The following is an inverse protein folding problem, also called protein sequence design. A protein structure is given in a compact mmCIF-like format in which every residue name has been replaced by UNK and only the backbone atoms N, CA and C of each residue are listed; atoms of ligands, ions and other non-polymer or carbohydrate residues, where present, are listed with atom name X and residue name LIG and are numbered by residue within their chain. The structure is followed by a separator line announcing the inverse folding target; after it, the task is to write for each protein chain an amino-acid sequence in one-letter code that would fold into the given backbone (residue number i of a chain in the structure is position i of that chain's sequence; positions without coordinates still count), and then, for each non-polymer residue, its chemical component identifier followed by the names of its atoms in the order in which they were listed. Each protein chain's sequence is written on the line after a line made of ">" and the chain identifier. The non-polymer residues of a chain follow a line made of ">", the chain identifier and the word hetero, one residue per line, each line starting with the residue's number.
data_IF_603877696907
#
_entry.id   IF_603877696907
#
_cell.length_a   1.000
_cell.length_b   1.000
_cell.length_c   1.000
_cell.angle_alpha   90.00
_cell.angle_beta   90.00
_cell.angle_gamma   90.00
#
_symmetry.space_group_name_H-M   'P 1'
#
loop_
_entity.id
_entity.type
_entity.pdbx_description
1 polymer ?
#
# COMPACT_ATOMS: atom_id res chain seq x y z
N UNK A 1 -11.94 49.91 48.17
CA UNK A 1 -12.21 48.55 47.39
C UNK A 1 -11.18 48.28 47.21
N UNK A 2 -10.34 46.74 47.67
CA UNK A 2 -10.93 45.47 48.04
C UNK A 2 -11.19 45.14 46.25
N UNK A 3 -10.96 44.46 45.29
CA UNK A 3 -9.81 42.85 45.84
C UNK A 3 -9.42 42.17 44.77
N UNK A 4 -8.04 41.68 44.49
CA UNK A 4 -7.75 40.31 44.38
C UNK A 4 -7.68 40.44 42.66
N UNK A 5 -6.06 40.54 42.26
CA UNK A 5 -5.09 39.50 41.63
C UNK A 5 -5.77 38.10 41.65
N UNK A 6 -5.14 36.80 41.10
CA UNK A 6 -5.38 36.03 40.20
C UNK A 6 -5.47 34.63 39.87
N UNK A 7 -6.05 33.80 39.64
CA UNK A 7 -5.75 32.20 39.70
C UNK A 7 -6.67 31.57 38.90
N UNK A 8 -6.51 31.58 37.48
CA UNK A 8 -6.86 30.59 36.44
C UNK A 8 -5.46 30.03 35.77
N UNK A 9 -4.81 29.35 36.88
CA UNK A 9 -3.61 28.21 36.36
C UNK A 9 -4.58 27.02 36.23
N UNK A 10 -4.80 26.92 35.14
CA UNK A 10 -5.26 25.37 34.70
C UNK A 10 -5.41 25.44 32.98
N UNK A 11 -4.50 24.51 32.56
CA UNK A 11 -4.83 24.30 30.82
C UNK A 11 -3.76 24.17 30.16
N UNK A 12 -2.47 24.39 30.21
CA UNK A 12 -1.07 23.88 29.91
C UNK A 12 -1.65 22.55 28.65
N UNK A 13 -0.99 22.77 27.21
CA UNK A 13 -0.47 22.14 26.43
C UNK A 13 -1.54 20.44 26.42
N UNK A 14 -1.72 20.83 24.96
CA UNK A 14 -2.16 18.90 24.32
C UNK A 14 -3.34 19.13 23.34
N UNK A 15 -3.62 20.01 22.49
CA UNK A 15 -4.45 19.11 21.24
C UNK A 15 -3.98 19.12 20.19
N UNK A 16 -2.88 19.12 20.01
CA UNK A 16 -2.65 18.66 18.76
C UNK A 16 -3.42 17.70 18.15
N UNK A 17 -4.10 18.43 17.22
CA UNK A 17 -4.40 17.43 15.95
C UNK A 17 -3.34 17.22 15.41
N UNK A 18 -3.40 15.64 15.77
CA UNK A 18 -1.93 15.09 15.26
C UNK A 18 -3.15 14.45 13.43
N UNK A 19 -2.69 15.33 12.97
CA UNK A 19 -2.57 14.72 11.39
C UNK A 19 -2.21 13.51 11.37
N UNK A 20 -3.34 12.41 11.02
CA UNK A 20 -2.70 11.11 10.53
C UNK A 20 -1.80 11.07 9.33
N UNK A 21 -0.79 11.71 9.51
CA UNK A 21 0.41 11.72 9.15
C UNK A 21 0.54 10.02 8.61
N UNK A 22 0.18 9.59 7.20
CA UNK A 22 0.00 8.06 6.54
C UNK A 22 2.16 8.39 6.80
N UNK A 23 2.53 8.04 7.44
CA UNK A 23 3.78 7.36 7.73
C UNK A 23 3.94 7.00 6.48
N UNK A 24 4.54 7.52 5.50
CA UNK A 24 4.56 7.11 4.30
C UNK A 24 4.99 5.44 4.51
N UNK A 25 5.00 4.66 3.95
CA UNK A 25 5.14 2.95 4.24
C UNK A 25 6.07 2.61 3.43
N UNK A 26 7.53 2.46 4.45
CA UNK A 26 9.00 2.07 3.87
C UNK A 26 8.15 1.31 3.02
N UNK A 27 9.32 1.39 1.40
CA UNK A 27 8.89 0.68 0.41
C UNK A 27 10.01 -0.79 0.72
N UNK A 28 9.06 -1.92 1.14
CA UNK A 28 9.73 -3.02 0.96
C UNK A 28 9.99 -3.48 -0.11
N UNK A 29 11.21 -3.48 -0.64
CA UNK A 29 11.36 -3.87 -1.82
C UNK A 29 12.38 -5.63 -1.47
N UNK A 30 11.97 -6.07 -0.85
CA UNK A 30 11.94 -7.79 -0.49
C UNK A 30 10.59 -8.32 -0.49
N UNK A 31 9.62 -7.15 -0.99
CA UNK A 31 8.15 -7.55 -1.02
C UNK A 31 7.36 -8.56 -2.98
N UNK A 32 7.03 -9.39 -2.83
CA UNK A 32 6.80 -10.20 -4.08
C UNK A 32 4.75 -10.06 -4.08
N UNK A 33 3.84 -10.21 -5.24
CA UNK A 33 3.13 -10.33 -4.74
C UNK A 33 2.78 -11.20 -6.81
N UNK A 34 1.85 -11.93 -6.54
CA UNK A 34 1.33 -12.48 -8.04
C UNK A 34 -0.83 -11.94 -8.09
N UNK A 35 -0.39 -11.04 -9.22
CA UNK A 35 -1.65 -10.51 -9.62
C UNK A 35 -2.52 -11.06 -10.56
N UNK A 36 -3.89 -11.90 -10.34
CA UNK A 36 -4.62 -12.86 -11.40
C UNK A 36 -5.19 -11.80 -12.04
N UNK A 37 -6.00 -10.72 -11.93
CA UNK A 37 -6.25 -9.61 -12.80
C UNK A 37 -8.18 -10.26 -12.47
N UNK A 38 -8.62 -10.23 -13.72
CA UNK A 38 -10.13 -10.74 -13.36
C UNK A 38 -9.86 -12.56 -13.38
N UNK A 39 -10.64 -12.69 -12.11
CA UNK A 39 -10.17 -14.12 -11.81
C UNK A 39 -9.93 -14.99 -11.07
N UNK A 40 -9.12 -16.02 -11.35
CA UNK A 40 -8.24 -16.61 -10.17
C UNK A 40 -6.66 -17.00 -11.47
N UNK A 41 -5.71 -17.40 -10.41
CA UNK A 41 -4.73 -17.47 -10.95
C UNK A 41 -4.37 -19.00 -10.86
N UNK A 42 -4.79 -20.08 -11.94
CA UNK A 42 -4.44 -20.83 -12.36
C UNK A 42 -3.56 -22.35 -13.16
N UNK A 43 -2.85 -23.09 -13.05
CA UNK A 43 -2.70 -23.88 -14.38
C UNK A 43 -1.40 -23.88 -14.62
N UNK A 44 -0.97 -22.53 -14.72
CA UNK A 44 1.07 -22.89 -14.92
C UNK A 44 1.71 -22.03 -13.87
N UNK A 45 2.65 -21.67 -14.10
CA UNK A 45 3.63 -20.74 -13.30
C UNK A 45 3.53 -19.19 -13.90
N UNK A 46 3.28 -18.58 -13.22
CA UNK A 46 3.17 -16.74 -13.65
C UNK A 46 4.65 -16.23 -14.22
N UNK A 47 3.95 -15.90 -15.27
CA UNK A 47 5.08 -14.69 -15.89
C UNK A 47 5.45 -13.55 -14.63
N UNK A 48 6.95 -13.36 -14.34
CA UNK A 48 7.67 -12.70 -13.69
C UNK A 48 7.90 -11.36 -14.36
N UNK A 49 7.50 -10.79 -13.45
CA UNK A 49 7.80 -9.05 -13.92
C UNK A 49 8.59 -8.57 -13.00
N UNK A 50 9.88 -7.86 -13.31
CA UNK A 50 10.92 -7.33 -12.42
C UNK A 50 10.29 -5.99 -12.47
N UNK A 51 10.05 -5.36 -11.41
CA UNK A 51 9.97 -4.22 -10.97
C UNK A 51 11.44 -3.19 -10.31
N UNK A 52 11.73 -2.38 -10.41
CA UNK A 52 13.03 -1.51 -9.60
C UNK A 52 12.43 -0.48 -8.58
N UNK A 53 13.35 -1.43 -7.76
CA UNK A 53 12.95 -0.86 -6.16
C UNK A 53 13.95 1.02 -6.25
N UNK A 54 14.95 1.31 -6.90
CA UNK A 54 16.24 1.98 -7.08
C UNK A 54 15.14 3.08 -7.80
N UNK A 55 13.90 3.00 -8.83
CA UNK A 55 13.08 4.09 -9.39
C UNK A 55 11.84 4.33 -8.61
N UNK A 56 12.12 3.28 -7.56
CA UNK A 56 10.50 3.49 -6.97
C UNK A 56 9.35 2.87 -7.20
N UNK A 57 9.40 1.90 -8.02
CA UNK A 57 8.24 1.02 -9.15
C UNK A 57 7.20 0.66 -7.75
N UNK A 58 6.08 1.19 -7.78
CA UNK A 58 5.05 1.20 -7.13
C UNK A 58 4.16 -0.72 -6.52
N UNK A 59 4.56 -1.31 -6.07
CA UNK A 59 4.39 -2.90 -5.55
C UNK A 59 2.22 -2.33 -5.17
N UNK A 60 2.48 -1.43 -4.27
CA UNK A 60 1.41 -1.43 -3.68
C UNK A 60 0.19 -0.74 -5.02
N UNK A 61 0.62 0.08 -5.68
CA UNK A 61 -0.25 0.79 -6.78
C UNK A 61 -0.87 -0.54 -7.78
N UNK A 62 0.39 -2.11 -8.51
CA UNK A 62 -0.36 -2.88 -8.87
C UNK A 62 -1.21 -3.86 -8.22
N UNK A 63 -0.77 -4.01 -6.49
CA UNK A 63 -1.66 -4.77 -5.86
C UNK A 63 -3.05 -4.22 -6.00
N UNK A 64 -3.10 -2.68 -5.92
CA UNK A 64 -4.69 -2.03 -5.98
C UNK A 64 -5.39 -1.93 -7.65
N UNK A 65 -4.53 -1.97 -8.51
CA UNK A 65 -4.89 -2.02 -9.60
C UNK A 65 -5.86 -3.69 -9.69
N UNK A 66 -5.12 -4.85 -9.04
CA UNK A 66 -5.60 -6.00 -9.68
C UNK A 66 -6.86 -6.43 -8.51
N UNK A 67 -6.89 -5.49 -7.38
CA UNK A 67 -7.96 -5.85 -6.53
C UNK A 67 -9.07 -5.32 -7.04
N UNK A 68 -8.84 -3.98 -7.55
CA UNK A 68 -10.13 -3.10 -8.40
C UNK A 68 -10.45 -3.77 -9.50
N UNK A 69 -9.54 -4.91 -10.49
CA UNK A 69 -9.93 -5.78 -11.30
C UNK A 69 -10.94 -6.80 -11.24
N UNK A 70 -10.32 -7.98 -9.69
CA UNK A 70 -11.04 -8.77 -9.56
C UNK A 70 -12.64 -7.76 -9.16
N UNK A 71 -13.19 -6.75 -8.67
CA UNK A 71 -14.10 -6.43 -8.60
C UNK A 71 -15.27 -5.90 -9.71
N UNK A 72 -14.20 -6.10 -10.80
CA UNK A 72 -15.48 -5.95 -12.06
C UNK A 72 -16.24 -6.86 -12.42
N UNK A 73 -17.79 -6.10 -12.39
CA UNK A 73 -18.62 -7.57 -12.55
C UNK A 73 -18.62 -8.32 -13.86
N UNK A 74 -17.71 -7.65 -14.85
CA UNK A 74 -17.22 -8.50 -16.38
C UNK A 74 -16.43 -9.88 -15.67
N UNK A 75 -16.05 -10.00 -14.58
CA UNK A 75 -15.08 -11.01 -14.06
C UNK A 75 -15.40 -12.27 -13.52
N UNK A 76 -16.65 -12.14 -13.53
CA UNK A 76 -17.92 -13.65 -13.73
C UNK A 76 -17.87 -14.69 -14.59
N UNK A 77 -17.35 -14.16 -15.77
CA UNK A 77 -17.15 -15.11 -16.51
C UNK A 77 -15.42 -15.33 -17.42
N UNK A 78 -14.57 -14.71 -16.78
CA UNK A 78 -12.70 -14.51 -17.40
C UNK A 78 -12.03 -15.71 -17.01
N UNK A 79 -12.82 -17.03 -16.00
CA UNK A 79 -11.98 -17.88 -15.75
C UNK A 79 -10.58 -17.72 -14.84
N UNK A 80 -9.40 -18.63 -15.09
CA UNK A 80 -8.59 -18.59 -14.73
C UNK A 80 -7.23 -18.16 -15.22
N UNK A 81 -6.63 -17.41 -15.04
CA UNK A 81 -5.18 -16.99 -15.94
C UNK A 81 -3.85 -17.87 -15.03
N UNK A 82 -2.91 -17.60 -15.56
CA UNK A 82 -1.72 -17.66 -15.35
C UNK A 82 -0.81 -16.96 -14.33
N UNK A 83 -1.63 -15.26 -14.32
CA UNK A 83 -0.73 -14.98 -13.49
C UNK A 83 0.25 -13.85 -13.76
N UNK A 84 -0.10 -13.00 -13.18
CA UNK A 84 2.33 -12.17 -13.52
C UNK A 84 2.45 -11.95 -12.01
N UNK A 85 3.91 -12.45 -11.79
CA UNK A 85 4.54 -12.88 -10.84
C UNK A 85 5.83 -11.13 -10.43
N UNK A 86 5.46 -10.28 -9.74
CA UNK A 86 5.87 -8.85 -9.58
C UNK A 86 6.90 -9.13 -8.37
N UNK A 87 8.38 -8.82 -8.69
CA UNK A 87 9.72 -8.75 -7.74
C UNK A 87 10.14 -7.55 -8.19
N UNK A 88 10.79 -6.89 -7.20
CA UNK A 88 11.82 -6.12 -7.24
C UNK A 88 13.52 -6.81 -7.52
N UNK A 89 13.57 -6.59 -8.59
CA UNK A 89 15.06 -7.41 -9.66
C UNK A 89 16.22 -6.90 -8.96
N UNK A 90 16.42 -5.31 -8.33
CA UNK A 90 17.40 -5.00 -8.48
C UNK A 90 17.50 -4.24 -6.99
N UNK A 91 16.72 -5.11 -5.87
CA UNK A 91 16.87 -5.01 -4.32
C UNK A 91 17.91 -5.93 -3.92
N UNK A 92 18.85 -6.72 -4.79
CA UNK A 92 19.53 -7.38 -4.12
C UNK A 92 20.19 -8.07 -5.52
N UNK A 93 21.28 -6.99 -6.08
CA UNK A 93 22.64 -7.78 -6.81
C UNK A 93 23.24 -8.46 -6.28
N UNK A 94 23.57 -10.22 -6.24
CA UNK A 94 24.71 -11.05 -5.78
C UNK A 94 25.90 -10.36 -5.82
#
# INVERSE_FOLDING_TARGET
>A
MRMLLPLLLAGLLGLGCQTAEKRPKALDCGATYVACGCGCCGGTEPKVTCLSCANGDDLQALIEADQKAAKDPQCATAGCSPGTKYVYCDANPG
#
